data_IF_071742829451
#
_entry.id   IF_071742829451
#
_cell.length_a   1.000
_cell.length_b   1.000
_cell.length_c   1.000
_cell.angle_alpha   90.00
_cell.angle_beta   90.00
_cell.angle_gamma   90.00
#
_symmetry.space_group_name_H-M   'P 1'
#
loop_
_entity.id
_entity.type
_entity.pdbx_description
1 polymer ?
#
# COMPACT_ATOMS: atom_id res chain seq x y z
N UNK A 1 48.09 -36.70 39.94
CA UNK A 1 46.77 -37.57 39.23
C UNK A 1 45.58 -37.68 39.62
N UNK A 2 45.20 -36.84 40.52
CA UNK A 2 44.32 -36.81 41.79
C UNK A 2 43.46 -35.07 41.10
N UNK A 3 44.41 -34.00 40.29
CA UNK A 3 43.76 -33.27 39.87
C UNK A 3 43.11 -33.70 39.06
N UNK A 4 42.75 -34.31 38.21
CA UNK A 4 42.35 -34.86 37.02
C UNK A 4 40.53 -35.40 37.75
N UNK A 5 41.01 -36.09 38.55
CA UNK A 5 39.70 -36.75 39.41
C UNK A 5 38.72 -35.69 40.07
N UNK A 6 39.25 -34.82 40.69
CA UNK A 6 38.60 -33.71 41.41
C UNK A 6 37.61 -32.66 40.15
N UNK A 7 38.11 -32.76 38.79
CA UNK A 7 37.33 -31.99 37.61
C UNK A 7 36.31 -32.56 37.21
N UNK A 8 36.86 -33.92 37.00
CA UNK A 8 35.55 -34.73 36.65
C UNK A 8 34.26 -34.57 37.55
N UNK A 9 34.53 -34.91 39.04
CA UNK A 9 33.41 -35.19 39.82
C UNK A 9 32.56 -33.81 39.93
N UNK A 10 33.01 -32.49 39.80
CA UNK A 10 32.32 -31.35 39.28
C UNK A 10 31.24 -30.98 38.06
N UNK A 11 32.00 -31.72 36.97
CA UNK A 11 31.33 -31.60 35.85
C UNK A 11 29.86 -32.42 35.84
N UNK A 12 30.51 -33.68 36.00
CA UNK A 12 28.96 -34.32 36.76
C UNK A 12 27.84 -34.12 37.29
N UNK A 13 28.25 -33.46 38.75
CA UNK A 13 27.28 -32.71 39.27
C UNK A 13 26.31 -31.55 38.75
N UNK A 14 27.34 -30.93 37.95
CA UNK A 14 26.41 -29.43 37.37
C UNK A 14 25.64 -30.29 36.06
N UNK A 15 26.09 -30.99 35.60
CA UNK A 15 25.30 -32.26 34.75
C UNK A 15 23.78 -32.47 35.27
N UNK A 16 24.24 -33.02 36.41
CA UNK A 16 23.06 -33.63 37.15
C UNK A 16 21.97 -32.61 37.57
N UNK A 17 22.96 -31.40 37.92
CA UNK A 17 21.77 -30.02 38.57
C UNK A 17 21.41 -29.43 37.18
N UNK A 18 22.04 -29.42 35.74
CA UNK A 18 21.33 -28.74 35.03
C UNK A 18 20.13 -29.95 34.46
N UNK A 19 20.45 -30.88 34.48
CA UNK A 19 19.42 -31.98 34.23
C UNK A 19 18.23 -32.00 35.27
N UNK A 20 17.94 -31.55 36.54
CA UNK A 20 17.21 -31.54 37.43
C UNK A 20 16.01 -30.15 37.37
N UNK A 21 16.67 -29.31 36.49
CA UNK A 21 16.54 -27.64 35.77
C UNK A 21 15.69 -27.79 34.83
N UNK A 22 16.25 -28.84 33.99
CA UNK A 22 15.52 -28.87 32.68
C UNK A 22 14.44 -30.24 32.92
N UNK A 23 14.34 -31.01 33.79
CA UNK A 23 13.17 -32.39 33.72
C UNK A 23 12.06 -31.05 34.77
N UNK A 24 12.25 -30.06 35.47
CA UNK A 24 11.75 -29.51 35.95
C UNK A 24 11.16 -28.37 34.91
N UNK A 25 11.21 -27.60 34.01
CA UNK A 25 11.50 -26.97 32.97
C UNK A 25 10.66 -27.66 32.05
N UNK A 26 10.63 -28.85 32.11
CA UNK A 26 9.89 -30.11 30.92
C UNK A 26 8.32 -30.24 31.89
N UNK A 27 8.40 -30.62 33.20
CA UNK A 27 7.45 -30.75 34.06
C UNK A 27 6.66 -29.05 34.38
N UNK A 28 6.87 -28.49 34.05
CA UNK A 28 6.56 -27.02 33.86
C UNK A 28 5.77 -26.65 32.70
N UNK A 29 6.74 -27.30 31.63
CA UNK A 29 5.77 -27.33 30.01
C UNK A 29 3.89 -27.79 29.86
N UNK A 30 3.77 -28.75 31.16
CA UNK A 30 2.06 -28.77 31.43
C UNK A 30 1.50 -28.14 31.49
N UNK A 31 1.77 -27.21 32.19
CA UNK A 31 0.96 -26.25 32.60
C UNK A 31 1.43 -25.01 31.86
N UNK A 32 2.20 -24.58 31.00
CA UNK A 32 2.35 -23.75 30.06
C UNK A 32 1.55 -23.63 28.72
N UNK A 33 1.58 -25.10 28.23
CA UNK A 33 0.68 -25.44 27.47
C UNK A 33 -1.00 -25.16 27.06
N UNK A 34 -1.53 -25.89 28.44
CA UNK A 34 -2.94 -25.50 28.97
C UNK A 34 -2.82 -23.95 28.90
N UNK A 35 -2.22 -23.28 29.71
CA UNK A 35 -2.96 -22.03 30.11
C UNK A 35 -2.39 -21.08 28.65
N UNK A 36 -1.43 -21.25 28.10
CA UNK A 36 -1.26 -20.02 26.72
C UNK A 36 -2.46 -20.54 25.56
N UNK A 37 -3.20 -21.84 25.70
CA UNK A 37 -4.24 -22.31 24.73
C UNK A 37 -5.67 -21.81 25.52
N UNK A 38 -5.44 -21.44 26.82
CA UNK A 38 -6.85 -20.82 27.37
C UNK A 38 -6.42 -19.47 27.29
N UNK A 39 -5.53 -18.54 27.09
CA UNK A 39 -5.30 -17.76 27.07
C UNK A 39 -5.48 -17.20 25.71
N UNK A 40 -4.96 -17.45 25.03
CA UNK A 40 -5.24 -17.44 23.54
C UNK A 40 -6.96 -18.08 22.74
N UNK A 41 -7.57 -18.46 23.48
CA UNK A 41 -8.68 -19.04 23.22
C UNK A 41 -9.82 -17.70 23.19
N UNK A 42 -9.05 -17.20 25.11
CA UNK A 42 -10.08 -15.96 25.76
C UNK A 42 -9.97 -14.55 24.57
N UNK A 43 -9.15 -14.91 24.17
CA UNK A 43 -8.92 -13.93 23.13
C UNK A 43 -9.57 -13.66 21.24
N UNK A 44 -10.64 -14.72 21.37
CA UNK A 44 -11.20 -14.89 19.86
C UNK A 44 -10.64 -15.23 18.93
N UNK A 45 -9.73 -15.54 18.84
CA UNK A 45 -8.56 -15.48 17.40
C UNK A 45 -9.50 -17.46 17.26
N UNK A 46 -9.13 -17.52 15.83
CA UNK A 46 -9.39 -18.57 15.05
C UNK A 46 -8.67 -19.96 15.77
N UNK A 47 -9.53 -20.82 15.53
CA UNK A 47 -8.56 -22.25 16.33
C UNK A 47 -7.15 -22.61 15.29
N UNK A 48 -7.26 -22.50 14.48
CA UNK A 48 -5.65 -22.61 13.96
C UNK A 48 -4.72 -21.74 14.19
N UNK A 49 -5.05 -20.43 14.06
CA UNK A 49 -4.12 -19.27 14.85
C UNK A 49 -3.47 -19.77 16.27
N UNK A 50 -4.64 -20.05 17.39
CA UNK A 50 -4.66 -20.11 18.46
C UNK A 50 -3.51 -21.76 18.44
N UNK A 51 -3.77 -22.49 17.76
CA UNK A 51 -2.94 -23.55 18.13
C UNK A 51 -1.41 -23.25 17.37
N UNK A 52 -1.49 -22.61 16.43
CA UNK A 52 0.09 -22.50 16.17
C UNK A 52 0.76 -21.64 16.79
N UNK A 53 0.14 -20.37 17.65
CA UNK A 53 0.52 -19.65 18.80
C UNK A 53 1.07 -20.50 19.85
N UNK A 54 0.40 -21.58 20.40
CA UNK A 54 0.98 -22.47 21.65
C UNK A 54 1.91 -23.11 20.91
N UNK A 55 1.76 -23.40 20.19
CA UNK A 55 3.16 -24.70 18.96
C UNK A 55 4.03 -23.71 19.42
N UNK A 56 4.32 -22.39 18.77
CA UNK A 56 4.90 -21.55 18.83
C UNK A 56 5.96 -21.31 20.31
N UNK A 57 4.93 -20.51 21.47
CA UNK A 57 5.13 -20.49 22.57
C UNK A 57 6.34 -21.37 23.07
N UNK A 58 5.65 -22.99 22.82
CA UNK A 58 6.23 -24.75 23.45
C UNK A 58 7.05 -24.58 23.44
N UNK A 59 7.44 -24.36 21.92
CA UNK A 59 9.09 -24.18 21.13
C UNK A 59 10.20 -23.42 21.98
N UNK A 60 9.43 -22.08 22.23
CA UNK A 60 10.53 -21.37 22.49
C UNK A 60 10.52 -21.20 24.04
N UNK A 61 9.54 -22.45 24.31
CA UNK A 61 9.83 -22.80 25.93
C UNK A 61 11.14 -23.89 25.92
N UNK A 62 10.62 -24.50 25.07
CA UNK A 62 11.64 -25.62 24.69
C UNK A 62 12.97 -25.10 24.85
N UNK A 63 13.48 -23.93 23.92
CA UNK A 63 14.47 -23.72 23.88
C UNK A 63 15.16 -22.86 24.80
N UNK A 64 14.15 -22.40 25.97
CA UNK A 64 14.97 -21.45 26.69
C UNK A 64 15.05 -22.54 28.02
N UNK A 65 14.49 -23.84 28.23
CA UNK A 65 14.98 -25.13 28.76
C UNK A 65 16.48 -25.70 28.29
N UNK A 66 16.75 -25.66 27.38
CA UNK A 66 18.08 -26.30 26.85
C UNK A 66 18.95 -24.85 27.08
N UNK A 67 18.55 -23.66 26.70
CA UNK A 67 19.57 -22.83 27.15
C UNK A 67 19.86 -22.80 28.88
N UNK A 68 18.64 -22.72 29.51
CA UNK A 68 19.25 -22.72 30.95
C UNK A 68 19.88 -24.04 31.52
N UNK A 69 19.65 -25.16 30.49
CA UNK A 69 20.37 -26.80 30.79
C UNK A 69 21.97 -26.34 30.39
N UNK A 70 22.50 -26.14 29.40
CA UNK A 70 23.80 -25.73 28.79
C UNK A 70 24.55 -24.57 29.60
N UNK A 71 23.88 -23.37 30.22
CA UNK A 71 24.30 -22.70 31.01
C UNK A 71 24.91 -23.54 32.34
N UNK A 72 23.79 -24.20 33.24
CA UNK A 72 23.81 -24.71 34.37
C UNK A 72 25.07 -25.92 34.38
N UNK A 73 25.29 -26.99 33.35
CA UNK A 73 26.09 -27.81 32.98
C UNK A 73 27.91 -27.00 33.00
N UNK A 74 27.63 -26.20 31.74
CA UNK A 74 29.02 -25.44 31.29
C UNK A 74 29.35 -24.39 32.37
N UNK A 75 28.69 -24.75 33.14
CA UNK A 75 28.89 -23.39 34.23
C UNK A 75 29.72 -21.95 33.47
N UNK A 76 29.49 -21.70 32.38
CA UNK A 76 29.56 -21.00 31.79
C UNK A 76 28.74 -19.89 30.55
N UNK A 77 27.50 -19.26 31.45
CA UNK A 77 26.14 -18.52 30.97
C UNK A 77 26.73 -17.68 29.90
N UNK A 78 27.82 -16.89 29.96
CA UNK A 78 28.78 -15.96 28.94
C UNK A 78 28.69 -16.57 27.70
N UNK A 79 29.45 -17.97 27.34
CA UNK A 79 29.45 -18.74 26.28
C UNK A 79 28.34 -18.94 25.70
N UNK A 80 27.66 -19.31 26.55
CA UNK A 80 26.05 -20.02 26.08
C UNK A 80 25.26 -19.02 25.57
N UNK A 81 24.93 -18.03 26.11
CA UNK A 81 24.65 -16.48 25.95
C UNK A 81 25.42 -16.45 24.66
N UNK A 82 26.17 -16.57 24.40
CA UNK A 82 27.24 -15.65 23.19
C UNK A 82 26.78 -16.71 22.09
N UNK A 83 26.74 -18.06 22.45
CA UNK A 83 26.23 -19.01 20.91
C UNK A 83 25.05 -18.82 20.28
N UNK A 84 23.86 -18.48 21.34
CA UNK A 84 22.66 -18.53 21.22
C UNK A 84 22.53 -16.63 20.98
N UNK A 85 22.78 -16.16 21.24
CA UNK A 85 23.03 -14.81 20.73
C UNK A 85 23.49 -14.82 19.49
N UNK A 86 24.19 -14.83 18.67
CA UNK A 86 24.45 -15.07 17.16
C UNK A 86 23.73 -15.94 16.60
N UNK A 87 23.28 -16.96 16.91
CA UNK A 87 21.63 -17.64 16.38
C UNK A 87 20.32 -16.40 16.44
N UNK A 88 20.22 -15.93 17.33
CA UNK A 88 19.26 -15.58 17.64
C UNK A 88 19.13 -13.85 16.25
N UNK A 89 20.47 -13.44 16.65
CA UNK A 89 20.57 -12.29 15.51
C UNK A 89 20.97 -12.74 13.69
N UNK A 90 21.32 -14.27 13.60
CA UNK A 90 20.76 -14.88 12.04
C UNK A 90 19.53 -15.49 11.98
N UNK A 91 18.56 -15.24 13.05
CA UNK A 91 17.18 -15.83 12.89
C UNK A 91 16.53 -14.33 12.51
N UNK A 92 16.80 -13.44 13.73
CA UNK A 92 16.19 -12.06 13.35
C UNK A 92 16.30 -11.49 12.08
N UNK A 93 17.69 -11.24 11.34
CA UNK A 93 18.02 -11.39 10.02
C UNK A 93 16.99 -12.19 9.29
N UNK A 94 16.99 -13.35 9.40
CA UNK A 94 16.07 -13.99 8.54
C UNK A 94 14.55 -13.91 8.55
N UNK A 95 14.62 -13.55 9.20
CA UNK A 95 12.90 -12.71 10.08
C UNK A 95 12.86 -11.25 9.79
N UNK A 96 13.54 -10.54 9.32
CA UNK A 96 13.58 -9.41 8.98
C UNK A 96 12.80 -8.63 7.98
N UNK A 97 12.30 -9.26 7.01
CA UNK A 97 11.45 -8.73 5.78
C UNK A 97 10.16 -8.93 6.17
N UNK A 98 9.78 -10.15 7.37
CA UNK A 98 8.52 -10.51 7.64
C UNK A 98 7.89 -9.41 8.86
N UNK A 99 8.87 -9.11 9.58
CA UNK A 99 8.81 -7.68 10.24
C UNK A 99 8.27 -6.44 9.91
N UNK A 100 9.61 -6.26 9.19
CA UNK A 100 9.30 -5.28 8.25
C UNK A 100 8.27 -4.92 7.89
N UNK A 101 7.07 -5.78 6.92
CA UNK A 101 6.84 -5.84 6.52
C UNK A 101 4.86 -5.56 7.53
N UNK A 102 5.24 -6.42 8.25
CA UNK A 102 4.14 -6.50 9.96
C UNK A 102 4.49 -4.94 10.11
N UNK A 103 4.96 -4.44 10.89
CA UNK A 103 5.32 -3.11 11.02
C UNK A 103 4.64 -2.52 10.36
N UNK A 104 5.24 -1.89 9.12
CA UNK A 104 4.66 -1.52 8.06
C UNK A 104 3.01 -1.01 7.98
N UNK A 105 2.91 -2.11 7.90
CA UNK A 105 1.27 -2.32 8.25
C UNK A 105 0.75 -2.06 9.57
N UNK A 106 1.53 -1.60 10.73
CA UNK A 106 0.57 -1.07 11.22
C UNK A 106 0.89 -0.14 11.13
N UNK A 107 1.99 0.90 10.81
CA UNK A 107 1.67 2.15 10.63
C UNK A 107 0.78 2.61 9.51
N UNK A 108 0.80 2.13 8.31
CA UNK A 108 0.13 2.65 7.32
C UNK A 108 -1.94 2.74 8.30
N UNK A 109 -2.18 2.01 8.98
CA UNK A 109 -3.19 1.68 9.67
C UNK A 109 -3.36 2.66 10.21
N UNK A 110 -2.29 3.06 11.10
CA UNK A 110 -2.70 4.49 12.38
C UNK A 110 -2.41 5.65 11.61
N UNK A 111 -1.35 5.69 10.54
CA UNK A 111 -1.11 7.28 10.12
C UNK A 111 -2.50 7.35 8.78
N UNK A 112 -2.85 6.63 8.46
CA UNK A 112 -3.76 6.47 7.20
C UNK A 112 -3.00 7.47 6.26
N UNK A 113 -2.44 7.33 5.68
CA UNK A 113 -1.98 8.23 4.86
C UNK A 113 -2.77 8.01 2.98
N UNK A 114 -3.76 7.23 2.92
CA UNK A 114 -4.82 6.87 2.47
C UNK A 114 -6.09 6.30 2.62
N UNK A 115 -6.95 6.26 2.27
CA UNK A 115 -8.17 5.32 2.76
C UNK A 115 -8.62 4.26 1.74
N UNK A 116 -9.17 2.99 1.86
CA UNK A 116 -10.06 2.37 1.85
C UNK A 116 -10.88 2.71 0.46
N UNK A 117 -10.46 2.67 -0.49
CA UNK A 117 -11.82 3.53 -1.81
C UNK A 117 -10.96 4.46 -2.34
N UNK A 118 -9.47 4.79 -2.40
CA UNK A 118 -8.98 5.66 -2.38
C UNK A 118 -8.18 5.03 -3.78
N UNK A 119 -8.08 5.76 -4.85
CA UNK A 119 -6.57 5.75 -6.39
C UNK A 119 -5.65 6.02 -5.71
N UNK A 120 -4.27 5.18 -5.47
CA UNK A 120 -2.91 5.42 -5.05
C UNK A 120 -2.42 4.99 -6.35
N UNK A 121 -0.90 5.53 -6.68
CA UNK A 121 -0.07 5.18 -7.40
C UNK A 121 1.28 4.78 -6.65
N UNK A 122 1.62 3.42 -6.63
CA UNK A 122 2.82 3.35 -5.60
C UNK A 122 3.79 2.28 -6.53
N UNK A 123 4.96 2.67 -6.25
CA UNK A 123 6.00 1.48 -7.11
C UNK A 123 5.36 1.27 -8.71
N UNK A 124 5.35 2.23 -9.19
CA UNK A 124 4.39 2.60 -10.54
C UNK A 124 3.33 1.75 -11.48
N UNK A 125 2.59 0.89 -10.06
CA UNK A 125 1.46 0.75 -10.34
C UNK A 125 0.35 1.53 -9.86
N UNK A 126 -0.65 2.13 -10.51
CA UNK A 126 -2.02 2.52 -10.28
C UNK A 126 -3.30 1.79 -10.17
N UNK A 127 -4.05 1.82 -8.57
CA UNK A 127 -5.29 1.16 -8.47
C UNK A 127 -6.07 1.42 -7.26
N UNK A 128 -7.43 1.06 -7.71
CA UNK A 128 -8.23 1.56 -5.98
C UNK A 128 -7.87 0.34 -4.86
N UNK A 129 -6.91 1.43 -4.10
CA UNK A 129 -7.18 0.39 -2.29
C UNK A 129 -8.39 -0.53 -1.89
N UNK A 130 -8.51 -1.51 -1.99
CA UNK A 130 -9.45 -2.27 -1.52
C UNK A 130 -9.82 -3.25 0.36
N UNK A 131 -7.88 -3.57 0.53
CA UNK A 131 -7.88 -3.49 1.56
C UNK A 131 -6.12 -3.41 1.88
N UNK A 132 -6.27 -3.45 3.39
CA UNK A 132 -4.54 -3.45 3.76
C UNK A 132 -4.85 -4.36 5.07
N UNK A 133 -4.52 -5.51 4.53
CA UNK A 133 -4.09 -6.54 5.56
C UNK A 133 -2.90 -6.95 6.20
N UNK A 134 -1.88 -7.69 7.15
CA UNK A 134 -1.39 -7.60 7.90
C UNK A 134 0.43 -7.67 7.44
N UNK A 135 0.47 -7.78 5.91
CA UNK A 135 2.10 -7.67 4.94
C UNK A 135 1.68 -7.06 3.90
N UNK A 136 0.30 -7.12 3.58
CA UNK A 136 0.18 -6.62 2.30
C UNK A 136 -0.89 -5.61 1.65
N UNK A 137 -1.09 -4.94 0.94
CA UNK A 137 -1.97 -4.03 0.62
C UNK A 137 -2.86 -4.47 -0.63
N UNK A 138 -3.47 -4.50 -0.54
CA UNK A 138 -4.67 -4.54 -2.13
C UNK A 138 -5.29 -3.61 -2.81
N UNK A 139 -4.93 -3.56 -4.13
CA UNK A 139 -5.44 -2.42 -5.11
C UNK A 139 -5.37 -3.54 -6.31
N UNK A 140 -6.96 -2.71 -6.66
CA UNK A 140 -7.99 -3.03 -8.16
C UNK A 140 -7.18 -2.34 -9.30
N UNK A 141 -6.79 -2.51 -10.10
CA UNK A 141 -6.28 -1.84 -11.07
C UNK A 141 -7.46 -1.39 -12.49
N UNK A 142 -7.07 -0.64 -13.03
CA UNK A 142 -8.45 0.00 -14.18
C UNK A 142 -8.51 -0.96 -14.73
N UNK A 143 -7.97 -2.12 -15.26
CA UNK A 143 -8.03 -3.00 -16.31
C UNK A 143 -8.62 -4.38 -15.11
N UNK A 144 -9.11 -3.99 -14.16
CA UNK A 144 -9.90 -5.25 -13.32
C UNK A 144 -8.93 -6.02 -12.93
N UNK A 145 -7.65 -6.04 -12.92
CA UNK A 145 -6.55 -7.25 -11.97
C UNK A 145 -6.57 -6.62 -10.55
N UNK A 146 -5.79 -8.12 -9.74
CA UNK A 146 -5.50 -7.78 -8.46
C UNK A 146 -4.20 -7.47 -7.83
N UNK A 147 -4.07 -6.37 -7.28
CA UNK A 147 -2.39 -6.18 -7.27
C UNK A 147 -2.07 -6.03 -6.03
N UNK A 148 -1.67 -7.27 -5.22
CA UNK A 148 -0.57 -7.50 -3.61
C UNK A 148 0.47 -6.62 -3.88
N UNK A 149 0.31 -5.30 -3.33
CA UNK A 149 1.83 -5.12 -2.95
C UNK A 149 2.80 -5.10 -1.46
N UNK A 150 3.76 -5.22 -1.43
CA UNK A 150 4.08 -5.79 0.38
C UNK A 150 4.10 -4.66 1.08
N UNK A 151 3.58 -4.44 2.23
CA UNK A 151 3.18 -3.14 3.29
C UNK A 151 4.12 -2.29 3.32
N UNK A 152 5.70 -2.71 3.51
CA UNK A 152 7.02 -2.71 3.44
C UNK A 152 7.47 -1.58 2.35
N UNK A 153 7.12 -2.16 1.10
CA UNK A 153 7.43 -1.25 -0.11
C UNK A 153 6.09 0.01 -0.03
N UNK A 154 4.68 -0.39 0.04
CA UNK A 154 4.13 0.87 0.06
C UNK A 154 4.64 1.86 1.38
N UNK A 155 5.22 1.43 2.33
CA UNK A 155 5.17 2.88 3.37
C UNK A 155 6.65 3.01 3.27
N UNK A 156 7.48 2.25 2.53
CA UNK A 156 8.88 2.93 1.90
C UNK A 156 9.02 3.83 0.57
N UNK A 157 7.91 3.89 -0.23
CA UNK A 157 8.12 4.13 -1.23
C UNK A 157 7.59 5.48 -1.64
N UNK A 158 7.32 6.42 -2.81
CA UNK A 158 6.65 7.69 -2.85
C UNK A 158 4.87 7.00 -3.09
N UNK A 159 4.25 7.91 -2.10
CA UNK A 159 2.32 7.58 -2.51
C UNK A 159 2.54 8.45 -3.58
N UNK A 160 1.64 8.51 -4.69
CA UNK A 160 0.63 9.17 -4.84
C UNK A 160 -1.15 9.21 -5.26
N UNK A 161 -1.44 9.83 -3.85
CA UNK A 161 -2.74 9.40 -3.56
C UNK A 161 -3.82 10.77 -4.89
N UNK A 162 -4.45 9.97 -5.52
CA UNK A 162 -4.83 10.73 -6.77
C UNK A 162 -6.80 10.90 -6.25
N UNK A 163 -7.25 10.15 -5.47
CA UNK A 163 -8.51 10.57 -4.67
C UNK A 163 -8.66 11.35 -3.67
N UNK A 164 -7.63 11.95 -2.65
CA UNK A 164 -7.25 12.81 -1.73
C UNK A 164 -8.18 14.26 -1.81
N UNK A 165 -7.83 14.78 -2.84
CA UNK A 165 -8.25 15.71 -3.39
C UNK A 165 -9.69 15.41 -4.13
N UNK A 166 -10.68 16.47 -4.56
CA UNK A 166 -11.89 16.32 -5.07
C UNK A 166 -11.36 16.62 -6.65
N UNK A 167 -10.66 17.75 -6.91
CA UNK A 167 -10.72 18.36 -8.34
C UNK A 167 -8.81 17.91 -8.47
N UNK A 168 -9.13 17.16 -10.02
CA UNK A 168 -7.89 17.01 -10.28
C UNK A 168 -7.58 17.74 -11.77
N UNK A 169 -5.88 17.95 -12.32
CA UNK A 169 -6.22 18.52 -13.31
C UNK A 169 -5.77 17.70 -14.68
N UNK A 170 -6.24 17.17 -15.54
CA UNK A 170 -6.11 16.99 -16.97
C UNK A 170 -5.38 18.25 -17.89
N UNK A 171 -4.89 16.95 -19.08
CA UNK A 171 -4.20 17.48 -20.40
C UNK A 171 -5.35 17.04 -20.97
N UNK A 172 -5.20 17.50 -22.32
CA UNK A 172 -5.57 17.07 -23.44
C UNK A 172 -4.76 17.97 -24.35
N UNK A 173 -4.17 17.37 -25.86
CA UNK A 173 -3.04 17.76 -26.89
C UNK A 173 -4.09 17.53 -27.97
N UNK A 174 -4.46 18.58 -28.63
CA UNK A 174 -5.05 18.37 -29.70
C UNK A 174 -4.50 18.67 -31.25
N UNK A 175 -3.84 18.22 -32.33
CA UNK A 175 -3.29 18.90 -32.75
C UNK A 175 -3.48 19.45 -34.61
N UNK A 176 -3.70 20.86 -34.32
CA UNK A 176 -4.23 22.07 -35.09
C UNK A 176 -3.87 21.41 -37.02
N UNK A 177 -4.74 21.41 -37.77
CA UNK A 177 -4.49 21.14 -39.02
C UNK A 177 -3.83 22.48 -39.42
N UNK A 178 -3.01 22.11 -40.35
CA UNK A 178 -2.32 23.74 -40.94
C UNK A 178 -2.82 25.10 -41.45
N UNK A 179 -4.08 23.91 -42.25
CA UNK A 179 -5.09 25.11 -43.14
C UNK A 179 -6.01 25.62 -41.67
N UNK A 180 -6.19 25.60 -41.03
CA UNK A 180 -6.71 26.14 -39.56
C UNK A 180 -5.89 27.65 -39.36
N UNK A 181 -6.73 28.83 -39.13
CA UNK A 181 -6.30 29.90 -38.96
C UNK A 181 -6.38 29.85 -37.38
N UNK A 182 -4.89 29.99 -37.02
CA UNK A 182 -4.53 30.44 -35.29
C UNK A 182 -5.12 31.45 -34.92
N UNK A 183 -5.71 32.66 -35.40
CA UNK A 183 -6.52 33.86 -34.91
C UNK A 183 -7.77 33.85 -34.29
N UNK A 184 -7.49 34.24 -32.66
CA UNK A 184 -9.00 33.95 -32.08
C UNK A 184 -9.19 32.55 -31.74
N UNK A 185 -8.22 31.19 -32.04
CA UNK A 185 -8.60 29.69 -32.25
C UNK A 185 -8.78 29.74 -30.67
N UNK A 186 -7.66 30.41 -29.54
CA UNK A 186 -7.47 30.04 -28.63
C UNK A 186 -8.73 30.47 -27.79
N UNK A 187 -9.22 31.92 -27.64
CA UNK A 187 -10.18 32.66 -27.30
C UNK A 187 -11.11 31.67 -27.58
N UNK A 188 -11.68 31.17 -28.87
CA UNK A 188 -13.17 30.07 -28.84
C UNK A 188 -13.13 29.25 -28.54
N UNK A 189 -11.71 28.41 -28.26
CA UNK A 189 -11.94 27.26 -27.21
C UNK A 189 -12.16 27.33 -25.75
N UNK A 190 -11.47 28.46 -25.56
CA UNK A 190 -11.34 28.81 -24.06
C UNK A 190 -12.95 29.36 -23.94
N UNK A 191 -13.60 30.34 -24.78
CA UNK A 191 -15.17 30.47 -24.35
C UNK A 191 -15.63 29.10 -24.36
N UNK A 192 -15.84 28.13 -25.26
CA UNK A 192 -16.58 26.91 -25.23
C UNK A 192 -16.65 26.30 -23.90
N UNK A 193 -14.95 25.73 -23.86
CA UNK A 193 -14.83 25.47 -22.78
C UNK A 193 -14.74 25.85 -20.92
N UNK A 194 -15.38 26.98 -20.86
CA UNK A 194 -15.61 27.90 -20.03
C UNK A 194 -17.76 27.78 -19.84
N UNK A 195 -17.90 27.91 -21.08
CA UNK A 195 -19.24 27.25 -21.08
C UNK A 195 -19.76 25.73 -20.19
N UNK A 196 -18.87 25.05 -20.57
CA UNK A 196 -18.69 23.26 -19.73
C UNK A 196 -19.54 23.51 -18.13
N UNK A 197 -20.45 22.70 -18.38
CA UNK A 197 -20.81 22.59 -16.55
C UNK A 197 -20.13 21.25 -16.24
N UNK A 198 -19.37 20.09 -16.58
CA UNK A 198 -18.55 19.36 -16.00
C UNK A 198 -17.39 20.16 -15.62
N UNK A 199 -16.83 21.04 -15.82
CA UNK A 199 -15.48 21.41 -15.44
C UNK A 199 -15.32 22.75 -14.53
N UNK A 200 -14.03 21.83 -13.63
CA UNK A 200 -14.22 23.36 -12.56
C UNK A 200 -14.19 25.10 -12.77
N UNK A 201 -14.53 25.81 -12.87
CA UNK A 201 -14.68 27.18 -12.47
C UNK A 201 -13.52 27.66 -11.66
N UNK A 202 -12.62 27.57 -11.50
CA UNK A 202 -11.79 27.93 -10.46
C UNK A 202 -10.60 26.80 -10.03
N UNK A 203 -9.19 26.74 -10.41
CA UNK A 203 -9.23 27.39 -11.20
C UNK A 203 -9.77 27.13 -12.72
N UNK A 204 -9.88 28.36 -13.91
CA UNK A 204 -10.35 28.21 -14.95
C UNK A 204 -9.32 27.45 -15.91
N UNK A 205 -9.94 26.54 -17.30
CA UNK A 205 -9.06 25.97 -17.95
C UNK A 205 -8.09 26.57 -18.88
N UNK A 206 -6.89 26.64 -18.67
CA UNK A 206 -5.70 26.56 -19.64
C UNK A 206 -5.93 26.25 -20.78
N UNK A 207 -5.47 26.92 -22.02
CA UNK A 207 -5.93 26.73 -23.33
C UNK A 207 -4.53 27.38 -24.06
N UNK A 208 -3.59 26.95 -24.77
CA UNK A 208 -2.09 27.18 -25.45
C UNK A 208 -2.23 26.66 -26.63
N UNK A 209 -1.51 27.42 -27.28
CA UNK A 209 -0.51 26.45 -28.81
C UNK A 209 0.81 26.49 -28.47
N UNK A 210 1.15 24.97 -28.92
CA UNK A 210 2.16 24.77 -28.71
C UNK A 210 3.19 23.99 -30.01
N UNK A 211 4.33 24.50 -30.23
CA UNK A 211 4.88 23.11 -31.22
C UNK A 211 4.83 22.35 -31.41
N UNK A 212 4.23 21.53 -32.54
CA UNK A 212 4.08 19.82 -32.46
C UNK A 212 5.69 19.15 -32.71
N UNK A 213 5.75 17.55 -32.27
CA UNK A 213 7.08 17.32 -32.86
C UNK A 213 7.24 16.97 -34.13
N UNK A 214 6.09 16.96 -35.06
CA UNK A 214 6.40 16.83 -36.08
C UNK A 214 6.25 17.61 -37.26
N UNK A 215 6.83 18.72 -37.06
CA UNK A 215 6.51 20.20 -37.48
C UNK A 215 5.14 21.06 -37.54
N UNK A 216 4.39 21.30 -36.92
CA UNK A 216 3.34 21.47 -36.88
C UNK A 216 2.29 22.16 -35.57
N UNK A 217 1.28 22.14 -35.38
CA UNK A 217 0.96 23.21 -34.24
C UNK A 217 0.12 22.60 -33.41
N UNK A 218 -0.11 22.35 -32.11
CA UNK A 218 -0.69 22.07 -31.05
C UNK A 218 -1.25 22.57 -30.28
N UNK A 219 -2.72 21.97 -30.56
CA UNK A 219 -3.39 23.24 -29.22
C UNK A 219 -3.37 22.36 -27.89
N UNK A 220 -2.55 23.00 -26.56
CA UNK A 220 -2.86 22.11 -25.35
C UNK A 220 -3.93 22.94 -24.66
N UNK A 221 -4.63 21.95 -23.72
CA UNK A 221 -6.10 22.09 -23.00
C UNK A 221 -5.64 21.18 -21.91
N UNK A 222 -5.45 22.38 -20.57
CA UNK A 222 -5.41 21.67 -19.50
C UNK A 222 -6.74 22.62 -18.93
N UNK A 223 -7.46 21.36 -17.87
CA UNK A 223 -9.00 21.70 -16.97
C UNK A 223 -8.84 20.82 -15.89
N UNK A 224 -9.47 21.33 -14.84
CA UNK A 224 -9.84 20.89 -13.23
C UNK A 224 -11.31 20.31 -13.23
N UNK A 225 -11.15 18.95 -13.28
CA UNK A 225 -12.13 18.19 -13.15
C UNK A 225 -12.52 17.35 -11.82
N UNK A 226 -13.63 17.57 -11.56
CA UNK A 226 -14.11 16.70 -10.26
C UNK A 226 -14.56 14.70 -10.24
N UNK A 227 -13.07 14.12 -9.86
CA UNK A 227 -12.95 13.10 -10.43
C UNK A 227 -14.60 11.67 -9.87
N UNK A 228 -15.11 12.76 -8.81
CA UNK A 228 -15.92 12.13 -7.62
C UNK A 228 -17.18 11.70 -8.59
N UNK A 229 -17.79 13.07 -9.29
CA UNK A 229 -18.64 13.17 -10.00
C UNK A 229 -18.68 12.98 -11.27
N UNK A 230 -17.61 12.94 -12.03
CA UNK A 230 -17.51 12.59 -13.78
C UNK A 230 -16.48 11.51 -13.95
N UNK A 231 -16.67 10.58 -14.76
CA UNK A 231 -16.14 9.86 -15.71
C UNK A 231 -15.18 10.83 -16.40
N UNK A 232 -13.63 10.63 -16.13
CA UNK A 232 -12.51 11.53 -16.76
C UNK A 232 -13.04 11.57 -18.25
N UNK A 233 -12.97 9.91 -18.47
CA UNK A 233 -12.82 9.38 -19.79
C UNK A 233 -13.96 10.10 -21.09
N UNK A 234 -15.43 9.94 -20.26
CA UNK A 234 -16.43 10.41 -20.95
C UNK A 234 -16.27 12.09 -21.39
N UNK A 235 -15.73 12.65 -20.14
CA UNK A 235 -15.20 14.26 -20.20
C UNK A 235 -14.51 14.83 -21.28
N UNK A 236 -13.62 14.00 -21.37
CA UNK A 236 -12.30 13.96 -21.88
C UNK A 236 -12.74 14.05 -23.60
N UNK A 237 -13.56 12.76 -23.90
CA UNK A 237 -13.76 12.31 -25.14
C UNK A 237 -14.95 13.55 -25.44
N UNK A 238 -16.24 14.05 -24.80
CA UNK A 238 -16.93 15.31 -25.01
C UNK A 238 -16.04 16.46 -25.33
N UNK A 239 -15.16 16.77 -24.44
CA UNK A 239 -14.29 18.17 -24.78
C UNK A 239 -13.67 18.19 -26.42
N UNK A 240 -13.08 16.59 -25.94
CA UNK A 240 -12.32 16.42 -28.03
C UNK A 240 -13.09 16.94 -28.74
N UNK A 241 -14.37 16.44 -28.79
CA UNK A 241 -15.44 16.96 -30.02
C UNK A 241 -15.66 17.98 -29.99
N UNK A 242 -16.39 18.69 -29.19
CA UNK A 242 -16.15 20.48 -28.53
C UNK A 242 -14.95 21.20 -29.41
N UNK A 243 -13.69 20.76 -28.49
CA UNK A 243 -11.92 21.14 -29.65
C UNK A 243 -12.65 20.96 -30.70
N UNK A 244 -12.47 20.19 -31.38
CA UNK A 244 -12.82 19.68 -32.55
C UNK A 244 -13.98 20.12 -33.73
N UNK A 245 -14.82 20.32 -33.28
CA UNK A 245 -15.49 21.42 -33.86
C UNK A 245 -15.27 22.93 -33.58
N UNK A 246 -14.91 23.25 -32.60
CA UNK A 246 -14.24 24.68 -32.70
C UNK A 246 -12.83 24.89 -33.62
N UNK A 247 -12.66 24.01 -33.92
CA UNK A 247 -11.08 23.98 -35.08
C UNK A 247 -11.63 24.56 -36.60
N UNK A 248 -13.00 23.33 -36.50
CA UNK A 248 -13.53 23.57 -37.71
C UNK A 248 -14.32 24.68 -38.27
N UNK A 249 -15.10 25.54 -37.07
CA UNK A 249 -15.93 26.32 -37.35
C UNK A 249 -15.23 27.88 -37.78
N UNK A 250 -15.72 28.67 -38.89
CA UNK A 250 -15.35 29.83 -39.32
C UNK A 250 -15.31 30.95 -37.95
N UNK A 251 -14.47 31.64 -38.40
CA UNK A 251 -13.97 32.88 -37.18
C UNK A 251 -14.86 33.11 -36.70
N UNK A 252 -16.60 33.87 -37.76
CA UNK A 252 -17.58 34.46 -37.09
C UNK A 252 -18.54 33.49 -36.51
N UNK A 253 -18.33 32.44 -35.98
CA UNK A 253 -19.29 31.63 -35.77
C UNK A 253 -19.56 31.23 -34.21
N UNK A 254 -20.42 32.08 -33.67
CA UNK A 254 -20.86 31.80 -32.24
C UNK A 254 -20.97 30.62 -31.77
N UNK A 255 -20.19 30.11 -30.77
CA UNK A 255 -20.29 28.81 -30.20
C UNK A 255 -21.97 28.70 -29.82
N UNK A 256 -22.23 27.29 -30.25
CA UNK A 256 -23.63 27.19 -30.11
C UNK A 256 -23.42 26.18 -29.09
N UNK A 257 -24.72 26.67 -27.91
CA UNK A 257 -25.01 26.47 -26.74
C UNK A 257 -25.48 24.55 -26.63
N UNK A 258 -24.85 23.32 -26.23
CA UNK A 258 -25.33 22.38 -26.33
C UNK A 258 -27.22 22.43 -26.05
N UNK A 259 -27.54 21.91 -26.94
CA UNK A 259 -29.20 22.65 -26.67
C UNK A 259 -29.43 20.86 -25.72
N UNK A 260 -29.27 20.64 -24.33
CA UNK A 260 -29.94 19.96 -23.21
C UNK A 260 -31.53 19.67 -23.81
N UNK A 261 -31.66 18.46 -24.73
CA UNK A 261 -32.72 17.83 -24.99
C UNK A 261 -33.89 17.91 -23.46
N UNK A 262 -34.83 18.92 -22.68
CA UNK A 262 -35.62 18.68 -21.75
C UNK A 262 -36.43 17.64 -22.20
N UNK A 263 -36.69 16.49 -22.05
CA UNK A 263 -38.06 15.55 -22.23
C UNK A 263 -38.96 16.63 -21.80
N UNK A 264 -40.16 16.26 -21.89
CA UNK A 264 -41.03 17.02 -21.39
C UNK A 264 -42.05 16.32 -21.97
N UNK A 265 -42.77 14.99 -21.29
CA UNK A 265 -44.18 14.52 -21.20
C UNK A 265 -44.96 13.97 -19.90
N UNK A 266 -45.07 14.96 -19.13
CA UNK A 266 -46.20 14.67 -18.21
C UNK A 266 -47.10 13.26 -17.61
N UNK A 267 -47.77 13.20 -16.53
CA UNK A 267 -47.81 11.97 -16.16
C UNK A 267 -49.18 11.30 -16.92
N UNK A 268 -49.70 9.59 -16.34
CA UNK A 268 -50.47 9.69 -15.49
C UNK A 268 -50.44 8.79 -14.26
#
# INVERSE_FOLDING_TARGET
MSWLWSQRDTTWAHFLEGLIVFLVMLLLSRFVQPFSRNQLKRAHLDAAISLLASRLIYVAWMISAVIVFLSVWLSNLTFVLGSFGVFALAFGLAFQDILKNFLAGIFLLLERPFRIGDEIMVDGRTGIVEDVQFRTTTMRTMDGEEVLVPNSIVFSQTIVNRTRYPARQFALTVKVPADVRLDGLVQRVRERLASSADLAKDPPPYVGIQPSADGGVALEVRYWLDYRNHDPLAVQAALGEQIYQAIQAPPDTPARTPQVKRGLSTPP
#
